data_IF_050505821621
#
_entry.id   IF_050505821621
#
_cell.length_a   1.000
_cell.length_b   1.000
_cell.length_c   1.000
_cell.angle_alpha   90.00
_cell.angle_beta   90.00
_cell.angle_gamma   90.00
#
_symmetry.space_group_name_H-M   'P 1'
#
loop_
_entity.id
_entity.type
_entity.pdbx_description
1 polymer ?
#
# COMPACT_ATOMS: atom_id res chain seq x y z
N UNK A 1 -7.15 -8.61 -7.92
CA UNK A 1 -6.71 -8.94 -6.35
C UNK A 1 -6.12 -10.16 -6.65
N UNK A 2 -6.90 -11.17 -6.64
CA UNK A 2 -7.18 -12.85 -6.68
C UNK A 2 -5.55 -13.17 -6.94
N UNK A 3 -5.12 -12.94 -8.49
CA UNK A 3 -3.99 -13.30 -9.07
C UNK A 3 -3.06 -12.41 -8.70
N UNK A 4 -2.67 -11.52 -7.78
CA UNK A 4 -1.69 -10.70 -6.81
C UNK A 4 -1.03 -11.24 -6.02
N UNK A 5 -2.48 -11.97 -5.07
CA UNK A 5 -2.38 -12.66 -3.56
C UNK A 5 -1.61 -14.10 -3.87
N UNK A 6 -2.04 -14.77 -5.41
CA UNK A 6 -1.30 -15.80 -5.69
C UNK A 6 0.11 -15.55 -6.44
N UNK A 7 0.34 -14.39 -6.63
CA UNK A 7 1.77 -14.32 -7.04
C UNK A 7 2.96 -13.94 -5.97
N UNK A 8 2.33 -12.75 -5.32
CA UNK A 8 2.90 -12.75 -3.74
C UNK A 8 2.93 -14.10 -2.80
N UNK A 9 2.11 -14.92 -2.89
CA UNK A 9 2.42 -15.75 -2.07
C UNK A 9 3.72 -17.18 -2.31
N UNK A 10 3.44 -17.26 -4.00
CA UNK A 10 4.27 -18.32 -4.52
C UNK A 10 6.00 -17.16 -4.25
N UNK A 11 5.89 -16.25 -4.23
CA UNK A 11 7.03 -15.44 -4.61
C UNK A 11 7.64 -15.51 -2.87
N UNK A 12 6.94 -15.49 -2.05
CA UNK A 12 7.13 -15.84 -0.84
C UNK A 12 7.56 -16.87 -0.04
N UNK A 13 7.46 -17.85 -1.04
CA UNK A 13 7.39 -19.42 -0.54
C UNK A 13 8.95 -19.43 -1.19
N UNK A 14 9.07 -19.05 -2.21
CA UNK A 14 10.18 -18.92 -3.33
C UNK A 14 11.91 -18.36 -2.42
N UNK A 15 11.35 -17.68 -1.79
CA UNK A 15 12.22 -16.54 -0.33
C UNK A 15 12.65 -17.37 0.48
N UNK A 16 11.85 -18.38 1.28
CA UNK A 16 11.87 -19.45 2.34
C UNK A 16 12.23 -20.91 1.58
N UNK A 17 12.57 -21.03 0.37
CA UNK A 17 12.48 -22.76 -0.41
C UNK A 17 13.93 -22.75 -0.09
N UNK A 18 14.21 -23.83 -0.53
CA UNK A 18 16.04 -24.52 -0.67
C UNK A 18 16.57 -23.84 -2.00
N UNK A 19 15.48 -23.38 -2.97
CA UNK A 19 16.33 -21.96 -3.94
C UNK A 19 16.18 -21.32 -3.60
N UNK A 20 16.57 -20.17 -2.25
CA UNK A 20 16.01 -19.77 -1.66
C UNK A 20 16.76 -18.03 -2.53
N UNK A 21 16.97 -16.84 -3.59
CA UNK A 21 17.46 -16.02 -3.66
C UNK A 21 18.62 -15.82 -2.46
N UNK A 22 18.30 -15.91 -1.33
CA UNK A 22 19.39 -15.59 -0.07
C UNK A 22 20.10 -16.43 0.18
N UNK A 23 20.53 -17.49 -0.12
CA UNK A 23 21.17 -18.77 0.14
C UNK A 23 21.37 -18.97 -1.51
N UNK A 24 20.88 -20.26 -2.19
CA UNK A 24 21.12 -20.65 -3.42
C UNK A 24 21.50 -18.97 -4.83
N UNK A 25 20.74 -18.22 -4.65
CA UNK A 25 20.60 -17.55 -5.23
C UNK A 25 22.75 -16.02 -5.67
N UNK A 26 22.77 -15.88 -4.43
CA UNK A 26 24.28 -15.55 -4.11
C UNK A 26 25.19 -16.59 -4.06
N UNK A 27 24.84 -17.81 -4.43
CA UNK A 27 26.12 -19.03 -4.57
C UNK A 27 26.41 -19.21 -6.18
N UNK A 28 25.08 -18.34 -6.85
CA UNK A 28 24.80 -19.53 -8.01
C UNK A 28 24.97 -17.87 -9.36
N UNK A 29 24.44 -16.98 -9.11
CA UNK A 29 24.26 -15.24 -9.73
C UNK A 29 25.23 -14.48 -9.22
N UNK A 30 25.18 -12.90 -10.49
CA UNK A 30 25.18 -12.23 -10.04
C UNK A 30 24.74 -11.93 -8.98
N UNK A 31 26.10 -10.86 -8.07
CA UNK A 31 25.31 -9.99 -6.68
C UNK A 31 23.90 -9.43 -6.98
N UNK A 32 24.66 -8.59 -8.63
CA UNK A 32 23.08 -7.42 -8.36
C UNK A 32 21.55 -7.83 -8.51
N UNK A 33 21.49 -8.86 -9.54
CA UNK A 33 20.66 -10.24 -9.47
C UNK A 33 20.05 -10.71 -8.64
N UNK A 34 20.98 -11.38 -7.55
CA UNK A 34 20.59 -11.73 -6.39
C UNK A 34 20.07 -11.13 -5.36
N UNK A 35 20.46 -9.68 -5.25
CA UNK A 35 19.35 -8.11 -4.62
C UNK A 35 18.20 -8.41 -5.04
N UNK A 36 17.95 -8.12 -6.51
CA UNK A 36 17.08 -8.14 -7.37
C UNK A 36 15.58 -8.77 -6.59
N UNK A 37 16.38 -10.33 -6.90
CA UNK A 37 15.62 -11.63 -6.55
C UNK A 37 14.92 -11.58 -4.96
N UNK A 38 15.74 -10.73 -3.99
CA UNK A 38 15.76 -10.68 -2.82
C UNK A 38 14.65 -9.82 -2.25
N UNK A 39 15.00 -8.73 -3.28
CA UNK A 39 13.94 -7.72 -2.77
C UNK A 39 12.45 -7.98 -3.00
N UNK A 40 12.45 -8.92 -4.55
CA UNK A 40 11.28 -9.27 -5.29
C UNK A 40 10.16 -10.31 -4.64
N UNK A 41 10.95 -11.17 -3.68
CA UNK A 41 10.32 -12.24 -3.13
C UNK A 41 10.24 -11.54 -1.53
N UNK A 42 10.57 -10.81 -1.04
CA UNK A 42 10.67 -10.30 0.17
C UNK A 42 9.11 -9.19 0.31
N UNK A 43 8.92 -8.54 -0.65
CA UNK A 43 7.93 -7.77 -1.33
C UNK A 43 6.77 -7.98 -0.54
N UNK A 44 6.21 -8.83 -0.34
CA UNK A 44 5.30 -9.33 0.70
C UNK A 44 4.94 -8.93 2.05
N UNK A 45 6.64 -8.89 2.28
CA UNK A 45 6.46 -8.69 4.12
C UNK A 45 6.31 -6.87 4.16
N UNK A 46 6.54 -6.32 3.02
CA UNK A 46 6.45 -4.87 3.38
C UNK A 46 4.77 -4.45 4.00
N UNK A 47 3.88 -5.18 3.58
CA UNK A 47 2.17 -4.99 3.92
C UNK A 47 2.47 -4.82 5.35
N UNK A 48 3.60 -5.60 6.56
CA UNK A 48 3.10 -5.32 7.66
C UNK A 48 3.33 -4.07 8.21
N UNK A 49 4.61 -3.65 7.91
CA UNK A 49 4.79 -2.28 7.66
C UNK A 49 3.99 -0.90 7.35
N UNK A 50 3.38 -1.14 6.11
CA UNK A 50 2.45 -0.37 5.73
C UNK A 50 1.18 -0.51 6.30
N UNK A 51 0.92 -1.35 7.12
CA UNK A 51 -0.45 -1.60 7.62
C UNK A 51 -0.16 -0.47 8.93
N UNK A 52 1.19 -1.24 9.92
CA UNK A 52 1.19 -0.19 10.71
C UNK A 52 1.56 1.64 10.45
N UNK A 53 2.19 1.85 9.75
CA UNK A 53 2.14 3.22 9.16
C UNK A 53 1.03 3.74 8.91
N UNK A 54 0.16 3.16 8.55
CA UNK A 54 -1.36 3.52 8.32
C UNK A 54 -2.09 3.32 9.43
N UNK A 55 -1.73 3.32 10.52
CA UNK A 55 -2.72 3.67 11.50
C UNK A 55 -1.66 4.02 12.63
N UNK A 56 -0.40 3.92 12.76
CA UNK A 56 0.42 4.55 13.90
C UNK A 56 0.07 6.10 13.48
N UNK A 57 0.40 6.68 12.60
CA UNK A 57 0.23 8.19 12.90
C UNK A 57 -1.41 8.74 13.03
N UNK A 58 -2.28 7.81 12.45
CA UNK A 58 -3.95 8.30 13.22
C UNK A 58 -4.11 8.48 14.26
N UNK A 59 -3.71 7.27 14.75
CA UNK A 59 -3.59 7.03 16.03
C UNK A 59 -2.74 8.09 17.52
N UNK A 60 -1.87 8.05 16.72
CA UNK A 60 -0.90 9.21 17.51
C UNK A 60 -1.31 10.80 17.60
N UNK A 61 -1.83 11.05 16.14
CA UNK A 61 -2.27 12.19 16.26
C UNK A 61 -3.77 12.36 16.89
N UNK A 62 -4.63 11.38 17.07
CA UNK A 62 -5.58 11.68 18.05
C UNK A 62 -5.31 11.40 19.17
N UNK A 63 -4.10 11.01 19.85
CA UNK A 63 -3.70 11.00 21.15
C UNK A 63 -2.70 12.00 21.56
N UNK A 64 -2.36 13.13 20.63
CA UNK A 64 -1.60 13.99 20.61
C UNK A 64 -0.06 13.45 21.06
N UNK A 65 0.63 12.13 20.48
CA UNK A 65 1.58 11.98 21.02
C UNK A 65 2.85 12.06 19.21
N UNK A 66 3.31 13.46 19.43
CA UNK A 66 4.26 13.90 18.58
C UNK A 66 5.43 12.37 17.59
N UNK A 67 5.23 11.83 16.42
CA UNK A 67 5.92 11.00 15.75
C UNK A 67 7.44 12.09 14.74
N UNK A 68 7.21 12.80 14.96
CA UNK A 68 7.81 13.66 13.58
C UNK A 68 8.55 14.46 14.73
N UNK A 69 9.30 15.08 14.11
CA UNK A 69 10.39 16.32 14.88
C UNK A 69 9.27 17.20 14.45
N UNK A 70 9.30 18.41 15.56
CA UNK A 70 8.73 19.51 15.44
C UNK A 70 9.11 20.68 14.19
N UNK A 71 8.16 21.56 14.01
CA UNK A 71 8.86 22.01 12.31
C UNK A 71 9.85 23.09 12.55
N UNK A 72 10.20 23.69 13.86
CA UNK A 72 10.88 24.71 14.07
C UNK A 72 11.91 24.05 14.70
N UNK A 73 12.71 22.54 14.54
CA UNK A 73 13.36 21.50 14.79
C UNK A 73 14.31 21.96 13.94
N UNK A 74 15.33 22.28 13.23
CA UNK A 74 16.38 22.04 12.34
C UNK A 74 16.33 20.51 11.80
N UNK A 75 16.07 19.45 12.47
CA UNK A 75 16.05 18.49 11.93
C UNK A 75 14.59 17.76 11.40
N UNK A 76 13.75 18.46 11.37
CA UNK A 76 12.65 18.50 10.91
C UNK A 76 12.53 18.81 9.18
N UNK A 77 13.58 19.55 9.05
CA UNK A 77 14.36 19.89 7.19
C UNK A 77 15.24 18.57 6.91
N UNK A 78 15.44 17.31 7.34
CA UNK A 78 15.95 16.59 7.05
C UNK A 78 14.76 15.31 6.64
N UNK A 79 14.25 15.45 7.46
CA UNK A 79 13.24 14.88 7.35
C UNK A 79 12.15 14.99 6.42
N UNK A 80 11.94 16.53 6.13
CA UNK A 80 11.17 17.28 4.80
C UNK A 80 12.11 16.71 3.76
N UNK A 81 13.61 16.82 3.67
CA UNK A 81 14.18 16.80 2.31
C UNK A 81 14.17 15.19 2.34
N UNK A 82 13.93 14.27 2.68
CA UNK A 82 14.20 12.68 2.74
C UNK A 82 12.76 12.73 1.61
N UNK A 83 11.86 13.00 2.43
CA UNK A 83 10.69 12.67 1.98
C UNK A 83 10.17 13.35 0.54
N UNK A 84 10.60 14.28 0.63
CA UNK A 84 10.59 15.47 -0.81
C UNK A 84 11.24 14.09 -2.15
N UNK A 85 12.45 14.40 -1.54
CA UNK A 85 13.55 13.25 -2.48
C UNK A 85 13.32 12.22 -3.00
N UNK A 86 12.34 11.40 -2.53
CA UNK A 86 11.99 10.06 -2.54
C UNK A 86 10.82 10.60 -3.46
N UNK A 87 9.80 11.49 -3.34
CA UNK A 87 8.76 11.97 -4.21
C UNK A 87 9.52 12.21 -5.21
N UNK A 88 10.25 13.02 -5.73
CA UNK A 88 10.35 13.94 -6.83
C UNK A 88 11.21 12.37 -7.51
N UNK A 89 12.49 11.61 -6.75
CA UNK A 89 13.21 10.89 -7.29
C UNK A 89 12.05 9.55 -8.28
N UNK A 90 10.73 9.38 -7.78
CA UNK A 90 9.78 8.61 -8.19
C UNK A 90 8.99 9.23 -9.20
N UNK A 91 8.87 10.49 -9.25
CA UNK A 91 8.56 11.51 -10.46
C UNK A 91 9.23 11.16 -11.80
N UNK A 92 10.69 11.59 -11.27
CA UNK A 92 11.45 11.64 -12.26
C UNK A 92 11.95 10.05 -13.38
N UNK A 93 11.51 8.77 -12.18
CA UNK A 93 11.29 7.36 -12.97
C UNK A 93 10.19 7.38 -13.80
N UNK A 94 9.16 7.59 -13.35
CA UNK A 94 7.93 7.84 -14.09
C UNK A 94 8.19 8.56 -15.52
N UNK A 95 8.37 9.63 -15.66
CA UNK A 95 8.50 11.00 -16.91
C UNK A 95 9.65 10.15 -17.67
N UNK A 96 11.08 9.38 -17.08
CA UNK A 96 11.88 9.09 -17.80
C UNK A 96 11.34 7.57 -18.85
N UNK A 97 10.47 7.25 -17.74
CA UNK A 97 9.66 5.86 -19.00
C UNK A 97 8.71 6.55 -19.50
N UNK A 98 8.67 7.58 -19.90
CA UNK A 98 7.32 7.86 -21.17
C UNK A 98 6.02 8.16 -20.58
N UNK A 99 5.99 8.22 -19.24
CA UNK A 99 4.84 7.85 -18.35
C UNK A 99 4.10 9.66 -18.25
N UNK A 100 3.22 9.81 -17.39
CA UNK A 100 2.53 10.57 -16.88
C UNK A 100 2.41 11.41 -15.47
N UNK A 101 2.44 12.33 -15.22
CA UNK A 101 2.19 12.90 -13.61
C UNK A 101 1.06 12.55 -13.30
N UNK A 102 0.01 12.12 -14.26
CA UNK A 102 -1.62 11.59 -13.58
C UNK A 102 -1.09 9.79 -13.07
N UNK A 103 -0.19 8.92 -14.44
CA UNK A 103 0.43 8.01 -14.06
C UNK A 103 1.52 7.54 -12.65
N UNK A 104 1.69 8.74 -12.16
CA UNK A 104 3.13 8.45 -11.02
C UNK A 104 2.01 8.84 -9.45
N UNK A 105 1.06 9.50 -9.77
CA UNK A 105 -0.27 9.49 -8.98
C UNK A 105 -0.95 8.39 -8.59
N UNK A 106 -0.93 7.52 -10.11
CA UNK A 106 -1.86 6.25 -9.48
C UNK A 106 -1.04 5.41 -9.36
N UNK A 107 0.22 5.07 -9.57
CA UNK A 107 1.07 4.35 -8.85
C UNK A 107 1.56 4.03 -7.61
N UNK A 108 1.31 5.32 -7.20
CA UNK A 108 0.75 5.81 -5.74
C UNK A 108 0.17 4.56 -5.03
N UNK A 109 -1.23 4.91 -5.68
CA UNK A 109 -2.29 4.03 -5.30
C UNK A 109 -2.19 3.07 -5.17
N UNK A 110 -2.08 2.64 -6.49
CA UNK A 110 -1.90 0.96 -7.03
C UNK A 110 -0.97 0.06 -5.73
N UNK A 111 0.12 1.24 -5.11
CA UNK A 111 1.13 0.31 -4.08
C UNK A 111 0.52 0.29 -3.17
N UNK A 112 -0.31 1.20 -2.22
CA UNK A 112 -1.17 1.07 -1.37
C UNK A 112 -2.29 0.07 -1.37
N UNK A 113 -2.86 -0.33 -2.75
CA UNK A 113 -3.48 -1.35 -2.83
C UNK A 113 -3.32 -2.43 -2.81
N UNK A 114 -1.64 -2.71 -3.27
CA UNK A 114 -1.07 -4.16 -3.46
C UNK A 114 -0.65 -4.29 -1.80
N UNK A 115 0.22 -3.35 -1.29
CA UNK A 115 0.31 -3.15 0.13
C UNK A 115 -0.27 -3.51 0.77
N UNK A 116 -1.10 -3.01 0.96
CA UNK A 116 -2.70 -3.73 2.23
C UNK A 116 -3.10 -5.43 1.44
N UNK A 117 -2.90 -5.26 0.39
CA UNK A 117 -3.74 -6.83 -0.16
C UNK A 117 -2.93 -8.04 0.07
N UNK A 118 -1.25 -7.35 0.18
CA UNK A 118 -0.37 -8.14 0.40
C UNK A 118 -0.23 -9.02 1.53
N UNK A 119 -1.34 -8.62 3.34
CA UNK A 119 -1.26 -9.38 3.93
C UNK A 119 -2.21 -11.02 3.53
N UNK A 120 -2.84 -10.81 2.56
CA UNK A 120 -3.90 -12.50 2.09
C UNK A 120 -2.54 -13.33 1.51
N UNK A 121 -1.73 -12.49 1.09
CA UNK A 121 -0.71 -13.23 0.12
C UNK A 121 0.29 -13.99 1.81
N UNK A 122 0.65 -13.53 2.81
CA UNK A 122 1.29 -13.87 3.63
C UNK A 122 0.45 -15.29 4.69
N UNK A 123 -0.94 -14.93 4.82
CA UNK A 123 -1.43 -15.84 5.52
C UNK A 123 -2.04 -17.06 4.55
N UNK A 124 -2.33 -16.74 2.83
CA UNK A 124 -1.89 -18.29 1.78
C UNK A 124 -0.67 -18.93 1.73
N UNK A 125 0.65 -17.88 1.65
CA UNK A 125 2.08 -18.52 1.99
C UNK A 125 1.99 -19.62 3.42
N UNK A 126 1.76 -19.24 4.37
CA UNK A 126 1.88 -20.01 5.50
C UNK A 126 1.13 -21.11 5.63
N UNK A 127 -0.27 -20.66 5.25
CA UNK A 127 -1.01 -21.96 5.10
C UNK A 127 -1.01 -23.29 3.95
N UNK A 128 0.01 -22.47 2.90
CA UNK A 128 0.33 -23.54 1.92
C UNK A 128 1.73 -24.20 2.69
N UNK A 129 2.00 -23.42 3.21
CA UNK A 129 4.11 -23.95 4.03
C UNK A 129 3.45 -25.40 5.26
N UNK A 130 2.16 -25.06 5.83
CA UNK A 130 1.54 -26.06 6.26
C UNK A 130 0.57 -26.50 6.10
N UNK A 131 0.40 -26.94 4.99
CA UNK A 131 0.02 -28.16 3.80
C UNK A 131 -1.56 -28.19 4.48
N UNK A 132 -1.99 -27.34 4.81
CA UNK A 132 -3.37 -26.82 5.13
C UNK A 132 -4.27 -26.28 3.95
N UNK A 133 -3.74 -25.98 2.53
CA UNK A 133 -4.53 -26.13 1.53
C UNK A 133 -5.31 -27.42 0.99
N UNK A 134 -6.44 -27.35 1.12
CA UNK A 134 -7.47 -28.18 0.31
C UNK A 134 -7.04 -27.03 -1.44
N UNK A 135 -6.41 -28.42 -2.16
CA UNK A 135 -5.89 -27.71 -3.56
C UNK A 135 -7.01 -27.80 -4.40
N UNK A 136 -7.42 -26.45 -4.52
CA UNK A 136 -8.96 -25.73 -5.61
C UNK A 136 -7.88 -24.84 -6.59
N UNK A 137 -7.63 -25.67 -7.43
CA UNK A 137 -6.87 -24.85 -9.02
C UNK A 137 -7.69 -23.97 -9.38
N UNK A 138 -8.54 -22.49 -8.88
CA UNK A 138 -8.90 -21.58 -8.97
C UNK A 138 -8.56 -20.80 -10.55
N UNK A 139 -8.94 -21.59 -11.62
CA UNK A 139 -8.71 -20.95 -12.40
C UNK A 139 -9.11 -19.92 -12.85
N UNK A 140 -8.22 -18.58 -13.03
CA UNK A 140 -8.76 -17.03 -12.94
C UNK A 140 -9.38 -17.46 -14.76
N UNK A 141 -10.91 -16.76 -14.71
CA UNK A 141 -11.37 -16.19 -16.00
C UNK A 141 -10.76 -15.06 -16.51
N UNK A 142 -9.97 -15.11 -17.71
CA UNK A 142 -9.29 -14.29 -18.10
C UNK A 142 -9.96 -13.54 -19.48
N UNK A 143 -11.16 -13.97 -19.66
CA UNK A 143 -12.38 -12.93 -20.45
C UNK A 143 -12.09 -12.08 -20.23
N UNK A 144 -11.82 -11.09 -21.39
CA UNK A 144 -11.72 -9.61 -21.38
C UNK A 144 -13.44 -8.94 -21.43
N UNK A 145 -13.47 -7.90 -20.09
CA UNK A 145 -15.14 -7.66 -19.81
C UNK A 145 -14.81 -5.83 -20.60
N UNK A 146 -15.52 -5.67 -21.80
CA UNK A 146 -15.05 -4.87 -22.36
C UNK A 146 -15.43 -3.11 -21.17
N UNK A 147 -16.54 -3.51 -20.14
CA UNK A 147 -16.84 -2.77 -19.68
C UNK A 147 -15.93 -2.43 -18.11
N UNK A 148 -14.62 -3.67 -18.13
CA UNK A 148 -14.17 -3.08 -17.02
C UNK A 148 -12.87 -2.69 -17.42
N UNK A 149 -12.65 -2.26 -18.87
CA UNK A 149 -11.30 -1.79 -19.54
C UNK A 149 -12.04 -0.40 -19.86
N UNK A 150 -12.69 0.09 -20.06
CA UNK A 150 -13.68 1.32 -20.14
C UNK A 150 -13.47 1.94 -18.66
N UNK A 151 -13.72 1.30 -17.62
CA UNK A 151 -13.35 1.87 -16.82
C UNK A 151 -12.07 1.88 -15.82
N UNK A 152 -11.15 1.11 -16.02
CA UNK A 152 -9.79 1.52 -16.11
C UNK A 152 -9.33 2.17 -16.55
N UNK A 153 -9.50 3.13 -17.78
CA UNK A 153 -9.26 3.89 -18.78
C UNK A 153 -9.49 5.28 -18.41
N UNK A 154 -10.70 4.84 -17.16
CA UNK A 154 -11.42 6.51 -17.22
C UNK A 154 -10.84 6.57 -15.28
N UNK A 155 -9.86 5.59 -15.13
CA UNK A 155 -8.94 5.59 -13.63
C UNK A 155 -10.10 5.26 -12.70
N UNK A 156 -11.26 4.75 -12.91
CA UNK A 156 -12.59 3.72 -12.22
C UNK A 156 -11.91 2.56 -11.50
N UNK A 157 -11.60 2.09 -10.37
CA UNK A 157 -11.34 0.80 -9.43
C UNK A 157 -12.49 0.34 -9.81
N UNK A 158 -12.56 -0.62 -10.00
CA UNK A 158 -13.62 -2.26 -10.31
C UNK A 158 -13.22 -3.61 -9.65
N UNK A 159 -14.31 -3.63 -8.30
CA UNK A 159 -13.65 -4.25 -7.01
C UNK A 159 -14.69 -6.15 -6.79
N UNK A 160 -15.58 -5.62 -8.01
CA UNK A 160 -16.46 -7.27 -8.04
C UNK A 160 -15.87 -8.30 -8.06
N UNK A 161 -16.13 -9.35 -7.42
CA UNK A 161 -15.44 -10.22 -6.51
C UNK A 161 -14.26 -9.94 -5.66
N UNK A 162 -13.90 -8.88 -5.00
CA UNK A 162 -12.75 -8.83 -4.77
C UNK A 162 -12.96 -8.42 -2.87
N UNK A 163 -14.47 -8.04 -2.60
CA UNK A 163 -14.96 -7.96 -1.24
C UNK A 163 -14.15 -8.42 -0.47
N UNK A 164 -13.40 -9.62 -0.22
CA UNK A 164 -13.21 -9.67 1.09
C UNK A 164 -11.51 -9.48 1.41
N UNK A 165 -10.57 -9.34 -0.07
CA UNK A 165 -9.42 -8.47 -0.06
C UNK A 165 -10.06 -6.76 0.09
N UNK A 166 -10.87 -6.51 0.06
CA UNK A 166 -11.27 -5.13 0.13
C UNK A 166 -11.52 -4.62 1.78
N UNK A 167 -11.55 -5.66 2.91
CA UNK A 167 -12.11 -5.30 4.30
C UNK A 167 -10.87 -4.55 4.84
N UNK A 168 -9.64 -5.16 4.82
CA UNK A 168 -8.52 -4.18 5.86
C UNK A 168 -8.33 -3.13 5.05
N UNK A 169 -8.34 -2.77 3.39
CA UNK A 169 -8.49 -1.04 2.77
C UNK A 169 -9.64 -0.66 3.81
N UNK A 170 -10.76 -0.98 3.39
CA UNK A 170 -11.99 -0.34 3.98
C UNK A 170 -11.39 0.20 5.85
N UNK A 171 -11.11 -0.79 6.44
CA UNK A 171 -10.72 -0.25 7.92
C UNK A 171 -9.97 0.62 8.02
N UNK A 172 -8.47 0.96 7.21
CA UNK A 172 -7.68 1.63 7.27
C UNK A 172 -8.14 3.14 6.76
N UNK A 173 -9.26 2.78 5.76
CA UNK A 173 -9.44 4.33 5.35
C UNK A 173 -10.74 4.63 6.65
N UNK A 174 -11.35 3.92 6.76
CA UNK A 174 -12.14 4.20 7.85
C UNK A 174 -11.05 5.47 9.62
N UNK A 175 -10.25 4.39 9.85
CA UNK A 175 -8.86 4.55 10.46
C UNK A 175 -9.03 6.01 10.20
N UNK A 176 -7.82 6.03 8.94
CA UNK A 176 -7.72 7.70 8.37
C UNK A 176 -8.78 8.38 8.17
N UNK A 177 -9.94 8.48 7.75
CA UNK A 177 -10.84 9.45 7.91
C UNK A 177 -11.22 10.08 9.55
N UNK A 178 -11.38 9.20 10.70
CA UNK A 178 -11.44 8.95 11.57
C UNK A 178 -10.46 10.22 12.25
N UNK A 179 -8.70 9.31 12.10
CA UNK A 179 -7.82 10.21 12.49
C UNK A 179 -7.52 11.43 11.86
N UNK A 180 -8.44 11.56 10.39
CA UNK A 180 -8.02 13.21 9.83
C UNK A 180 -8.96 14.07 10.34
N UNK A 181 -10.07 13.52 10.38
CA UNK A 181 -11.25 14.18 10.94
C UNK A 181 -11.04 15.36 12.70
N UNK A 182 -10.58 14.17 13.28
CA UNK A 182 -10.66 14.09 14.71
C UNK A 182 -9.18 14.56 14.95
N UNK A 183 -8.09 14.62 14.48
CA UNK A 183 -6.65 15.15 14.42
C UNK A 183 -7.27 16.58 14.10
N UNK A 184 -7.67 17.01 12.80
CA UNK A 184 -7.89 18.44 12.97
C UNK A 184 -8.72 18.81 14.12
N UNK A 185 -9.84 18.38 14.53
CA UNK A 185 -10.15 18.80 15.54
C UNK A 185 -9.73 19.22 16.44
N UNK A 186 -8.69 18.21 17.15
CA UNK A 186 -7.86 18.08 18.32
C UNK A 186 -6.59 19.08 18.01
N UNK A 187 -6.30 19.37 17.11
CA UNK A 187 -5.40 20.49 16.67
C UNK A 187 -6.01 22.00 16.86
N UNK A 188 -6.61 22.26 16.34
CA UNK A 188 -7.66 23.33 16.43
C UNK A 188 -7.79 23.64 17.73
N UNK A 189 -8.33 23.06 19.00
CA UNK A 189 -8.68 22.36 19.94
C UNK A 189 -7.63 23.01 21.07
N UNK A 190 -6.29 21.85 21.17
CA UNK A 190 -4.83 22.31 21.67
C UNK A 190 -4.23 23.13 21.06
N UNK A 191 -4.47 23.66 19.70
CA UNK A 191 -3.74 24.71 19.28
C UNK A 191 -1.89 24.00 18.89
N UNK A 192 -1.41 22.65 19.33
CA UNK A 192 -0.13 22.41 18.77
C UNK A 192 0.05 21.78 17.39
N UNK A 193 -0.27 22.85 16.70
CA UNK A 193 0.64 22.90 14.97
C UNK A 193 1.43 22.59 15.00
N UNK A 194 2.78 23.01 15.29
CA UNK A 194 4.07 22.59 15.23
C UNK A 194 4.21 21.84 15.35
N UNK A 195 3.66 21.07 17.05
CA UNK A 195 4.31 19.51 17.45
C UNK A 195 3.87 18.66 16.51
N UNK A 196 2.79 18.68 15.54
CA UNK A 196 1.45 17.42 15.22
C UNK A 196 1.29 17.83 13.87
N UNK A 197 1.96 18.78 12.38
CA UNK A 197 2.34 18.76 11.54
C UNK A 197 2.63 17.82 10.79
N UNK A 198 3.53 17.12 11.15
CA UNK A 198 4.10 15.82 10.47
C UNK A 198 2.90 15.08 10.17
N UNK A 199 2.57 14.62 11.30
CA UNK A 199 1.39 13.57 11.44
C UNK A 199 -0.11 13.94 10.54
N UNK A 200 -0.28 14.98 10.39
CA UNK A 200 -1.48 15.95 10.23
C UNK A 200 -1.47 15.62 8.68
N UNK A 201 0.03 16.40 7.81
CA UNK A 201 0.76 16.27 6.60
C UNK A 201 0.35 15.02 5.59
N UNK A 202 0.68 13.87 6.98
CA UNK A 202 0.63 12.23 6.57
C UNK A 202 -0.75 11.72 6.16
N UNK A 203 -1.50 12.16 7.23
CA UNK A 203 -3.15 11.53 7.50
C UNK A 203 -3.70 12.49 6.02
N UNK A 204 -3.21 13.59 5.93
CA UNK A 204 -4.18 14.53 4.85
C UNK A 204 -3.42 13.61 3.16
N UNK A 205 -2.10 13.62 3.37
CA UNK A 205 -1.83 12.85 2.41
C UNK A 205 -2.11 11.35 1.61
N UNK A 206 -2.63 10.74 3.32
CA UNK A 206 -2.99 9.42 2.75
C UNK A 206 -4.36 9.71 2.28
N UNK A 207 -5.07 10.90 3.20
CA UNK A 207 -6.49 11.00 2.71
C UNK A 207 -6.86 11.09 1.08
N UNK A 208 -5.72 12.18 0.47
CA UNK A 208 -5.92 12.90 -0.88
C UNK A 208 -5.87 11.60 -1.71
N UNK A 209 -4.99 10.77 -1.68
CA UNK A 209 -4.58 9.26 -2.23
C UNK A 209 -5.69 8.46 -1.94
N UNK A 210 -6.32 8.32 -1.35
CA UNK A 210 -7.56 7.16 -0.74
C UNK A 210 -8.92 7.66 -1.18
N UNK A 211 -9.03 8.97 -1.89
CA UNK A 211 -10.41 9.83 -2.51
C UNK A 211 -10.86 9.12 -3.65
N UNK A 212 -10.15 8.73 -4.45
CA UNK A 212 -10.78 7.65 -5.68
C UNK A 212 -11.31 6.41 -4.98
N UNK A 213 -10.18 5.75 -4.31
CA UNK A 213 -11.10 4.18 -3.89
C UNK A 213 -12.02 4.23 -2.75
N UNK A 214 -12.27 5.36 -2.20
CA UNK A 214 -13.40 5.79 -1.39
C UNK A 214 -14.64 6.18 -2.27
N UNK A 215 -14.31 6.74 -3.25
CA UNK A 215 -15.59 7.02 -4.71
C UNK A 215 -15.85 5.62 -5.18
N UNK A 216 -14.84 4.15 -5.39
CA UNK A 216 -14.97 3.82 -6.57
C UNK A 216 -15.38 2.80 -5.10
N UNK A 217 -15.53 2.74 -3.50
CA UNK A 217 -16.09 1.57 -3.08
C UNK A 217 -17.87 2.01 -2.63
N UNK A 218 -17.92 3.81 -2.75
CA UNK A 218 -19.48 4.00 -2.57
C UNK A 218 -20.40 3.61 -3.53
N UNK A 219 -19.24 3.65 -4.65
CA UNK A 219 -20.09 3.62 -6.32
C UNK A 219 -20.65 2.05 -6.04
N UNK A 220 -20.16 1.09 -5.44
CA UNK A 220 -20.62 -0.12 -5.67
C UNK A 220 -21.75 -0.25 -5.59
N UNK A 221 -21.69 0.34 -3.94
CA UNK A 221 -22.44 -0.16 -2.78
C UNK A 221 -23.98 0.71 -3.60
N UNK A 222 -23.78 1.73 -4.09
CA UNK A 222 -24.67 1.84 -4.17
C UNK A 222 -25.75 1.50 -5.80
N UNK A 223 -24.65 0.63 -6.44
CA UNK A 223 -25.61 -0.44 -7.87
C UNK A 223 -25.71 -1.48 -7.20
N UNK A 224 -25.83 -1.95 -5.73
CA UNK A 224 -26.20 -3.12 -4.70
C UNK A 224 -27.57 -3.15 -4.26
N UNK A 225 -27.91 -1.73 -4.34
CA UNK A 225 -29.13 -1.68 -3.67
C UNK A 225 -30.67 -1.61 -4.96
#
# INVERSE_FOLDING_TARGET
>A
MLQLVKWLSELLLLGISKYSPFTHGFSTMPIMHAFTYCFITMSSLYAVVFILYGIVPQVCLLKGISVFPKVTDPWFAVFAFVYVSTQVQHLVEVLSGEGSVAMWWDEQRIWILKSVTSIFAIVDAVKKRLGLNKVKFTLSNKAIDKEKVKKYEEGRFDFQGAAVFMAPLVVLLIINIVGFFGGIWRVLHVKDFEEMFGQLFLVTYVMVLSYPILEAILTMKSKSG
#
